data_IF_694249669095
#
_entry.id   IF_694249669095
#
_cell.length_a   1.000
_cell.length_b   1.000
_cell.length_c   1.000
_cell.angle_alpha   90.00
_cell.angle_beta   90.00
_cell.angle_gamma   90.00
#
_symmetry.space_group_name_H-M   'P 1'
#
loop_
_entity.id
_entity.type
_entity.pdbx_description
1 polymer ?
#
# COMPACT_ATOMS: atom_id res chain seq x y z
N UNK A 1 -66.16 -7.38 16.41
CA UNK A 1 -65.07 -7.75 15.81
C UNK A 1 -64.45 -9.37 16.84
N UNK A 2 -64.55 -10.53 16.63
CA UNK A 2 -64.47 -11.55 17.53
C UNK A 2 -63.45 -11.53 18.53
N UNK A 3 -63.44 -11.79 20.17
CA UNK A 3 -62.09 -11.90 20.57
C UNK A 3 -60.98 -12.94 20.00
N UNK A 4 -61.82 -13.68 19.66
CA UNK A 4 -60.87 -14.87 18.37
C UNK A 4 -60.24 -14.43 17.74
N UNK A 5 -60.27 -13.86 17.16
CA UNK A 5 -59.58 -13.13 15.91
C UNK A 5 -58.51 -11.86 16.08
N UNK A 6 -58.71 -11.62 17.82
CA UNK A 6 -57.73 -10.05 18.09
C UNK A 6 -56.67 -11.24 18.73
N UNK A 7 -56.76 -12.44 19.64
CA UNK A 7 -55.91 -13.35 19.91
C UNK A 7 -55.28 -13.60 18.98
N UNK A 8 -55.82 -14.09 18.11
CA UNK A 8 -55.11 -14.97 17.29
C UNK A 8 -54.33 -13.68 16.16
N UNK A 9 -54.16 -12.54 16.11
CA UNK A 9 -53.58 -11.40 15.54
C UNK A 9 -52.16 -11.32 16.43
N UNK A 10 -52.41 -10.85 17.80
CA UNK A 10 -51.76 -10.76 19.10
C UNK A 10 -50.59 -12.04 19.09
N UNK A 11 -51.23 -13.33 18.76
CA UNK A 11 -50.34 -14.52 18.92
C UNK A 11 -49.29 -14.54 17.46
N UNK A 12 -50.03 -14.23 16.60
CA UNK A 12 -49.53 -13.74 15.21
C UNK A 12 -47.86 -13.00 15.28
N UNK A 13 -48.61 -11.37 15.53
CA UNK A 13 -47.81 -10.72 15.75
C UNK A 13 -46.46 -10.92 17.20
N UNK A 14 -46.77 -11.49 18.30
CA UNK A 14 -45.96 -12.07 19.55
C UNK A 14 -45.04 -13.53 18.09
N UNK A 15 -44.95 -14.20 17.25
CA UNK A 15 -44.51 -14.97 17.06
C UNK A 15 -43.48 -14.45 16.28
N UNK A 16 -44.02 -13.60 15.53
CA UNK A 16 -43.14 -12.25 14.57
C UNK A 16 -42.02 -11.90 15.13
N UNK A 17 -41.87 -11.71 16.35
CA UNK A 17 -41.14 -10.97 17.50
C UNK A 17 -39.71 -11.88 18.16
N UNK A 18 -39.86 -13.09 17.92
CA UNK A 18 -39.10 -14.24 18.67
C UNK A 18 -38.71 -14.89 17.57
N UNK A 19 -39.22 -14.96 16.23
CA UNK A 19 -37.86 -14.96 15.37
C UNK A 19 -36.22 -14.90 15.81
N UNK A 20 -35.81 -15.57 15.92
CA UNK A 20 -34.06 -15.14 16.23
C UNK A 20 -33.71 -14.70 15.12
N UNK A 21 -33.36 -13.34 15.26
CA UNK A 21 -32.12 -12.91 13.87
C UNK A 21 -31.27 -13.90 13.69
N UNK A 22 -31.34 -14.39 12.34
CA UNK A 22 -30.24 -15.18 11.89
C UNK A 22 -28.92 -14.55 12.22
N UNK A 23 -28.47 -14.55 12.80
CA UNK A 23 -26.76 -13.81 13.21
C UNK A 23 -26.33 -14.35 11.92
N UNK A 24 -25.96 -13.73 10.81
CA UNK A 24 -25.21 -14.22 10.09
C UNK A 24 -23.87 -14.39 11.06
N UNK A 25 -23.29 -15.36 11.34
CA UNK A 25 -22.17 -15.48 11.78
C UNK A 25 -21.00 -14.95 11.30
N UNK A 26 -20.45 -14.39 11.00
CA UNK A 26 -19.20 -13.92 10.05
C UNK A 26 -18.40 -14.76 10.71
N UNK A 27 -17.68 -15.71 9.65
CA UNK A 27 -16.78 -16.27 9.42
C UNK A 27 -15.19 -16.00 10.05
N UNK A 28 -14.62 -16.62 11.18
CA UNK A 28 -13.78 -16.26 11.99
C UNK A 28 -12.57 -15.28 11.18
N UNK A 29 -12.02 -14.97 11.49
CA UNK A 29 -10.66 -13.87 11.21
C UNK A 29 -9.45 -15.13 10.97
N UNK A 30 -8.97 -14.78 10.34
CA UNK A 30 -7.83 -15.29 9.85
C UNK A 30 -6.48 -15.69 10.42
N UNK A 31 -6.00 -16.56 11.48
CA UNK A 31 -5.01 -16.66 12.55
C UNK A 31 -3.64 -15.96 11.18
N UNK A 32 -3.26 -14.80 11.49
CA UNK A 32 -2.08 -13.87 10.74
C UNK A 32 -0.99 -14.03 11.86
N UNK A 33 0.36 -14.57 10.94
CA UNK A 33 1.41 -14.52 12.43
C UNK A 33 2.30 -13.20 11.78
N UNK A 34 1.74 -12.36 11.64
CA UNK A 34 1.98 -10.72 11.29
C UNK A 34 1.53 -9.88 13.02
N UNK A 35 2.15 -9.04 13.21
CA UNK A 35 2.36 -7.83 14.40
C UNK A 35 1.02 -6.77 14.17
N UNK A 36 0.62 -6.63 13.04
CA UNK A 36 -0.66 -5.33 12.36
C UNK A 36 -0.98 -6.16 10.98
N UNK A 37 -2.11 -5.89 10.52
CA UNK A 37 -2.46 -6.48 9.69
C UNK A 37 -4.40 -5.40 9.31
N UNK A 38 -4.79 -5.45 8.34
CA UNK A 38 -5.60 -4.95 8.01
C UNK A 38 -6.36 -5.71 6.26
N UNK A 39 -7.82 -5.97 6.65
CA UNK A 39 -8.16 -6.47 5.52
C UNK A 39 -9.45 -5.53 5.46
N UNK A 40 -9.69 -4.75 4.37
CA UNK A 40 -10.64 -3.80 3.84
C UNK A 40 -11.22 -4.45 2.27
N UNK A 41 -12.52 -4.33 2.38
CA UNK A 41 -13.18 -3.88 1.11
C UNK A 41 -13.17 -2.77 0.57
N UNK A 42 -12.72 -2.75 -0.26
CA UNK A 42 -12.12 -1.50 -1.17
C UNK A 42 -13.09 -0.93 -2.04
N UNK A 43 -14.12 -2.29 -2.52
CA UNK A 43 -15.60 -1.38 -2.83
C UNK A 43 -16.61 -1.07 -1.79
N UNK A 44 -16.65 -1.46 -1.11
CA UNK A 44 -17.64 -0.56 -0.09
C UNK A 44 -16.59 0.68 0.67
N UNK A 45 -15.47 0.36 0.70
CA UNK A 45 -15.10 1.15 1.57
C UNK A 45 -14.97 0.59 3.11
N UNK A 46 -15.15 -0.79 3.53
CA UNK A 46 -15.14 -1.12 4.64
C UNK A 46 -14.14 -1.83 5.30
N UNK A 47 -13.74 -1.59 6.54
CA UNK A 47 -12.87 -2.28 7.01
C UNK A 47 -13.69 -3.81 7.60
N UNK A 48 -12.77 -5.15 7.46
CA UNK A 48 -14.07 -6.35 7.41
C UNK A 48 -13.27 -6.91 8.95
N UNK A 49 -11.73 -6.88 9.09
CA UNK A 49 -10.98 -7.18 10.06
C UNK A 49 -9.73 -6.33 10.05
N UNK A 50 -8.98 -5.87 11.41
CA UNK A 50 -8.11 -5.72 11.56
C UNK A 50 -7.57 -5.81 13.09
N UNK A 51 -5.89 -6.01 13.03
CA UNK A 51 -5.22 -6.26 14.34
C UNK A 51 -4.27 -5.15 14.32
N UNK A 52 -4.03 -4.35 15.79
CA UNK A 52 -3.04 -3.52 15.97
C UNK A 52 -2.80 -2.49 14.20
N UNK A 53 -4.41 -1.85 13.44
CA UNK A 53 -4.10 -1.62 12.24
C UNK A 53 -3.77 0.07 12.53
N UNK A 54 -4.09 0.34 13.46
CA UNK A 54 -3.14 1.82 13.75
C UNK A 54 -1.94 2.27 14.29
N UNK A 55 -1.20 1.05 14.63
CA UNK A 55 -0.01 0.76 15.03
C UNK A 55 1.20 1.39 14.06
N UNK A 56 2.05 2.48 14.62
CA UNK A 56 3.02 2.80 14.00
C UNK A 56 4.05 1.63 13.66
N UNK A 57 4.34 1.83 12.34
CA UNK A 57 4.95 0.83 11.73
C UNK A 57 6.54 0.84 10.13
N UNK A 58 7.57 0.54 10.70
CA UNK A 58 8.21 1.46 9.85
C UNK A 58 7.85 0.38 8.59
N UNK A 59 8.01 1.67 7.52
CA UNK A 59 7.67 1.42 5.97
C UNK A 59 8.32 0.88 4.60
N UNK A 60 9.87 0.34 5.46
CA UNK A 60 10.96 0.00 5.00
C UNK A 60 10.81 0.21 3.37
N UNK A 61 10.65 -0.50 2.67
CA UNK A 61 10.80 -0.24 1.05
C UNK A 61 9.35 0.40 0.76
N UNK A 62 8.55 0.47 1.29
CA UNK A 62 7.13 1.00 0.95
C UNK A 62 7.53 2.55 0.39
N UNK A 63 8.63 3.46 1.51
CA UNK A 63 9.16 4.43 1.37
C UNK A 63 9.15 4.74 -0.38
N UNK A 64 9.78 4.02 -1.25
CA UNK A 64 10.02 3.57 -2.41
C UNK A 64 8.53 4.17 -3.39
N UNK A 65 7.49 4.05 -3.04
CA UNK A 65 6.48 4.40 -3.62
C UNK A 65 6.25 6.15 -3.82
N UNK A 66 7.00 6.66 -2.67
CA UNK A 66 7.29 7.88 -3.12
C UNK A 66 7.94 8.23 -3.90
N UNK A 67 9.55 7.58 -3.91
CA UNK A 67 10.25 8.27 -4.80
C UNK A 67 9.80 8.06 -6.25
N UNK A 68 9.13 6.41 -6.30
CA UNK A 68 8.67 6.42 -7.48
C UNK A 68 7.44 7.37 -8.55
N UNK A 69 6.19 8.52 -7.64
CA UNK A 69 5.76 9.13 -7.33
C UNK A 69 6.31 10.05 -8.06
N UNK A 70 7.27 10.69 -7.78
CA UNK A 70 8.11 11.91 -7.89
C UNK A 70 8.64 12.02 -9.28
N UNK A 71 8.99 10.28 -9.75
CA UNK A 71 10.26 10.62 -10.48
C UNK A 71 8.92 9.57 -12.09
N UNK A 72 8.18 9.64 -11.91
CA UNK A 72 6.83 9.67 -12.78
C UNK A 72 6.39 10.99 -12.90
N UNK A 73 6.01 11.81 -11.90
CA UNK A 73 5.51 13.14 -11.84
C UNK A 73 6.65 13.78 -12.79
N UNK A 74 8.15 13.99 -12.59
CA UNK A 74 9.15 14.35 -13.21
C UNK A 74 8.91 14.09 -14.54
N UNK A 75 9.24 12.71 -15.14
CA UNK A 75 8.56 12.41 -16.55
C UNK A 75 7.41 13.14 -16.99
N UNK A 76 6.31 13.03 -15.98
CA UNK A 76 4.82 13.62 -17.01
C UNK A 76 5.11 15.32 -17.21
N UNK A 77 5.92 15.70 -16.52
CA UNK A 77 6.22 17.28 -16.44
C UNK A 77 7.76 17.55 -17.19
N UNK A 78 8.32 16.33 -17.86
CA UNK A 78 9.41 16.51 -18.91
C UNK A 78 10.76 17.29 -18.53
N UNK A 79 10.59 16.93 -17.11
CA UNK A 79 11.94 17.51 -16.57
C UNK A 79 12.95 16.22 -16.43
N UNK A 80 12.22 15.05 -16.38
CA UNK A 80 13.28 13.59 -16.63
C UNK A 80 12.91 13.20 -18.12
N UNK A 81 13.79 12.67 -18.86
CA UNK A 81 13.08 11.41 -19.63
C UNK A 81 13.77 10.01 -19.22
N UNK A 82 13.17 9.19 -19.67
CA UNK A 82 13.89 7.68 -19.75
C UNK A 82 15.20 7.27 -19.98
N UNK A 83 14.84 7.64 -21.18
CA UNK A 83 16.82 8.07 -21.92
C UNK A 83 17.86 9.05 -21.42
N UNK A 84 17.49 9.91 -20.48
CA UNK A 84 18.63 10.76 -19.65
C UNK A 84 19.34 9.79 -18.96
N UNK A 85 20.43 9.62 -19.56
CA UNK A 85 21.83 9.20 -18.43
C UNK A 85 21.98 10.07 -17.34
N UNK A 86 22.38 9.28 -16.18
CA UNK A 86 22.32 10.04 -14.42
C UNK A 86 23.74 9.64 -14.59
N UNK A 87 24.47 10.00 -14.30
CA UNK A 87 25.76 10.47 -13.22
C UNK A 87 25.40 9.19 -11.81
N UNK A 88 26.10 8.70 -11.51
CA UNK A 88 25.90 7.81 -10.25
C UNK A 88 27.13 8.85 -9.03
N UNK A 89 26.41 8.48 -8.22
CA UNK A 89 27.06 9.43 -6.81
C UNK A 89 28.00 7.92 -6.18
N UNK A 90 28.58 8.37 -5.62
CA UNK A 90 29.29 7.84 -4.57
C UNK A 90 28.48 7.63 -3.41
N UNK A 91 27.60 8.20 -3.05
CA UNK A 91 26.53 8.36 -1.85
C UNK A 91 25.68 6.99 -2.44
N UNK A 92 25.12 7.15 -3.70
CA UNK A 92 24.26 5.85 -4.49
C UNK A 92 24.89 4.61 -4.29
N UNK A 93 26.39 4.62 -4.90
CA UNK A 93 26.95 3.58 -5.18
C UNK A 93 27.42 2.61 -3.84
N UNK A 94 27.04 3.04 -2.65
CA UNK A 94 27.36 3.06 -1.69
C UNK A 94 26.21 2.25 -1.08
N UNK A 95 25.14 2.32 -1.14
CA UNK A 95 24.02 2.41 -0.61
C UNK A 95 24.13 0.67 -0.21
N UNK A 96 23.61 0.54 1.47
CA UNK A 96 23.44 -0.58 1.96
C UNK A 96 21.69 -1.05 1.13
N UNK A 97 21.74 -2.76 1.52
CA UNK A 97 20.44 -2.90 1.53
C UNK A 97 20.70 -4.10 0.17
N UNK A 98 19.29 -4.20 -0.65
CA UNK A 98 18.82 -3.91 -1.76
C UNK A 98 19.50 -3.16 -3.16
N UNK A 99 19.88 -3.51 -4.07
CA UNK A 99 20.47 -2.82 -4.93
C UNK A 99 20.87 -3.62 -6.76
N UNK A 100 20.61 -2.71 -7.33
CA UNK A 100 20.90 -2.86 -8.83
C UNK A 100 22.15 -3.29 -9.10
N UNK A 101 23.37 -2.78 -8.30
CA UNK A 101 24.87 -2.69 -8.23
C UNK A 101 24.81 -1.62 -9.46
N UNK A 102 24.59 -0.69 -9.58
CA UNK A 102 25.04 0.45 -10.11
C UNK A 102 26.22 1.18 -10.11
N UNK A 103 27.19 1.20 -10.74
CA UNK A 103 28.95 1.97 -11.16
C UNK A 103 29.32 3.23 -10.95
N UNK A 104 29.91 4.11 -10.31
CA UNK A 104 30.61 5.70 -11.30
C UNK A 104 30.70 5.87 -12.33
N UNK A 105 31.31 4.63 -13.01
CA UNK A 105 32.08 5.03 -14.37
C UNK A 105 31.30 3.65 -15.19
N UNK A 106 30.18 3.55 -14.98
CA UNK A 106 29.32 3.07 -16.58
C UNK A 106 27.84 4.05 -16.23
N UNK A 107 27.68 4.54 -17.60
CA UNK A 107 26.63 4.93 -17.47
C UNK A 107 25.39 4.40 -17.36
N UNK A 108 24.26 5.32 -16.75
CA UNK A 108 22.95 4.38 -16.17
C UNK A 108 21.78 5.42 -16.66
N UNK A 109 21.05 4.85 -16.84
CA UNK A 109 19.42 5.53 -17.84
C UNK A 109 18.43 5.72 -16.58
N UNK A 110 17.77 6.30 -16.48
CA UNK A 110 16.58 6.68 -15.47
C UNK A 110 15.60 5.48 -15.69
N UNK A 111 15.57 4.84 -17.11
CA UNK A 111 14.70 3.64 -17.75
C UNK A 111 14.99 2.66 -16.49
N UNK A 112 16.55 2.48 -16.70
CA UNK A 112 17.32 1.52 -15.57
C UNK A 112 17.05 1.30 -14.72
N UNK A 113 17.34 2.75 -14.15
CA UNK A 113 17.21 2.90 -12.81
C UNK A 113 15.35 2.78 -12.04
N UNK A 114 14.79 3.51 -12.85
CA UNK A 114 12.79 3.14 -12.63
C UNK A 114 13.08 1.13 -12.32
N UNK A 115 13.28 0.44 -13.19
CA UNK A 115 13.46 -0.76 -13.09
C UNK A 115 13.92 -1.37 -11.93
N UNK A 116 15.18 -1.22 -11.49
CA UNK A 116 15.96 -1.60 -10.64
C UNK A 116 15.47 -0.98 -9.03
N UNK A 117 14.86 0.36 -9.13
CA UNK A 117 14.34 0.56 -7.74
C UNK A 117 13.16 -0.31 -7.73
N UNK A 118 11.76 -0.66 -9.13
CA UNK A 118 10.33 -1.29 -8.66
C UNK A 118 10.79 -2.18 -8.78
N UNK A 119 11.90 -3.33 -9.20
CA UNK A 119 11.83 -4.86 -9.44
C UNK A 119 13.27 -5.29 -8.18
N UNK A 120 13.80 -5.04 -8.65
CA UNK A 120 15.05 -5.17 -6.85
C UNK A 120 14.89 -4.78 -5.56
N UNK A 121 14.22 -3.48 -5.91
CA UNK A 121 13.97 -3.00 -4.84
C UNK A 121 14.89 -1.76 -4.36
N UNK A 122 16.10 -1.53 -5.49
CA UNK A 122 17.13 -1.34 -5.43
C UNK A 122 17.53 0.57 -4.96
N UNK A 123 18.23 0.11 -3.58
CA UNK A 123 18.77 1.40 -2.62
C UNK A 123 19.65 2.59 -3.53
N UNK A 124 20.65 1.80 -3.88
CA UNK A 124 21.00 2.90 -5.27
C UNK A 124 20.30 3.47 -6.09
N UNK A 125 19.50 2.67 -6.79
CA UNK A 125 18.61 3.22 -7.97
C UNK A 125 17.92 4.29 -7.20
N UNK A 126 16.89 4.17 -6.30
CA UNK A 126 16.03 4.81 -5.15
C UNK A 126 16.83 6.55 -5.29
N UNK A 127 18.04 6.54 -4.44
CA UNK A 127 19.12 7.56 -4.26
C UNK A 127 19.48 8.04 -5.46
N UNK A 128 20.13 7.63 -6.21
CA UNK A 128 20.30 8.47 -7.91
C UNK A 128 18.84 8.71 -8.30
N UNK A 129 17.86 8.58 -8.23
CA UNK A 129 16.43 8.79 -8.74
C UNK A 129 16.44 10.46 -8.02
N UNK A 130 16.39 9.92 -6.99
CA UNK A 130 15.94 11.55 -5.80
C UNK A 130 17.23 12.80 -6.01
N UNK A 131 18.48 11.96 -6.41
CA UNK A 131 19.79 12.83 -6.71
C UNK A 131 19.10 13.69 -8.14
N UNK A 132 19.08 13.31 -9.48
CA UNK A 132 18.43 13.47 -10.33
C UNK A 132 17.25 14.61 -10.45
N UNK A 133 16.26 14.40 -9.43
CA UNK A 133 15.38 15.08 -9.24
C UNK A 133 15.31 16.27 -8.31
N UNK A 134 15.93 16.52 -7.39
CA UNK A 134 16.35 17.29 -6.65
C UNK A 134 17.93 17.72 -5.82
N UNK A 135 18.53 16.76 -6.74
CA UNK A 135 20.24 17.46 -6.34
C UNK A 135 20.62 16.83 -5.23
N UNK A 136 19.78 16.02 -4.48
CA UNK A 136 20.54 15.15 -2.90
C UNK A 136 19.49 14.42 -2.56
N UNK A 137 19.51 13.00 -1.69
CA UNK A 137 17.99 12.67 -1.25
C UNK A 137 17.57 13.32 -0.06
N UNK A 138 18.62 13.94 0.57
CA UNK A 138 17.06 14.82 1.25
C UNK A 138 16.45 15.72 1.52
N UNK A 139 16.71 16.50 -0.05
CA UNK A 139 16.28 17.47 -0.99
C UNK A 139 14.44 16.68 -0.76
N UNK A 140 14.50 15.48 -1.29
CA UNK A 140 13.50 14.74 -2.09
C UNK A 140 12.38 14.63 -1.15
#
# INVERSE_FOLDING_TARGET
MSIRILLFRLAALALLIVLPGVALSQAPAPALAARAWLLLDVSAGQTLVAQNADDRVEPASLTKLMTAYLVFTALKEKRLTLEQVIPVSERAWRAGGSRMFIDPRKPVTVGELIQGMIIQSGNDACIALAEAIAGSEQAL
#
